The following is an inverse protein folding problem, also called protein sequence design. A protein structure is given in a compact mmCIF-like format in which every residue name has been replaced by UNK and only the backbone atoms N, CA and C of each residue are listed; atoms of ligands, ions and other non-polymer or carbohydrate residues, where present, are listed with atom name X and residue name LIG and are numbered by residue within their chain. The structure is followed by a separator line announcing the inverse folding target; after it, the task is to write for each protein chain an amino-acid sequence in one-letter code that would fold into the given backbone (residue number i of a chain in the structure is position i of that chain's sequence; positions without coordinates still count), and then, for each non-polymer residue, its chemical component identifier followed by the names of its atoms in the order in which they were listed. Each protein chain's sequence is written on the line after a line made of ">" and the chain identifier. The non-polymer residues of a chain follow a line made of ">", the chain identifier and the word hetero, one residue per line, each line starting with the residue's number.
data_IF_362516246480
#
_entry.id   IF_362516246480
#
_cell.length_a   1.000
_cell.length_b   1.000
_cell.length_c   1.000
_cell.angle_alpha   90.00
_cell.angle_beta   90.00
_cell.angle_gamma   90.00
#
_symmetry.space_group_name_H-M   'P 1'
#
loop_
_entity.id
_entity.type
_entity.pdbx_description
1 polymer ?
#
# COMPACT_ATOMS: atom_id res chain seq x y z
N UNK A 1 36.37 16.73 5.90
CA UNK A 1 36.01 15.60 7.03
C UNK A 1 34.40 15.88 6.94
N UNK A 2 33.57 14.45 6.41
CA UNK A 2 32.41 14.93 6.51
C UNK A 2 31.80 14.69 7.93
N UNK A 3 31.17 16.09 8.07
CA UNK A 3 30.50 15.93 10.11
C UNK A 3 29.34 15.48 10.17
N UNK A 4 29.29 14.47 11.06
CA UNK A 4 28.68 13.40 11.18
C UNK A 4 28.20 13.55 12.64
N UNK A 5 26.94 13.22 12.95
CA UNK A 5 25.42 13.15 14.14
C UNK A 5 25.73 11.27 14.27
N UNK A 6 26.11 11.43 15.41
CA UNK A 6 25.82 9.83 16.65
C UNK A 6 24.32 9.91 17.32
N UNK A 7 23.32 9.22 16.19
CA UNK A 7 21.72 9.38 16.90
C UNK A 7 21.48 7.68 17.40
N UNK A 8 21.07 8.08 18.75
CA UNK A 8 20.15 6.59 19.51
C UNK A 8 18.83 7.29 19.18
N UNK A 9 18.19 5.80 18.05
CA UNK A 9 16.86 6.27 17.94
C UNK A 9 16.12 5.03 19.12
N UNK A 10 14.99 5.75 19.49
CA UNK A 10 14.41 5.36 20.89
C UNK A 10 12.76 4.94 20.49
N UNK A 11 12.31 3.50 20.80
CA UNK A 11 11.04 3.43 20.77
C UNK A 11 9.96 3.70 21.87
N UNK A 12 9.42 3.99 21.81
CA UNK A 12 8.24 3.84 23.19
C UNK A 12 8.19 2.24 23.83
N UNK A 13 8.73 1.31 23.59
CA UNK A 13 9.18 0.38 23.91
C UNK A 13 10.53 -0.06 24.59
N UNK A 14 11.36 1.00 24.53
CA UNK A 14 12.90 1.24 24.97
C UNK A 14 13.41 0.32 23.94
N UNK A 15 13.22 0.14 23.08
CA UNK A 15 14.21 -0.56 21.73
C UNK A 15 14.95 0.70 21.52
N UNK A 16 16.27 1.00 21.34
CA UNK A 16 17.26 1.35 21.20
C UNK A 16 18.06 1.23 19.94
N UNK A 17 18.63 1.89 18.80
CA UNK A 17 19.59 1.95 17.95
C UNK A 17 20.71 2.84 17.50
N UNK A 18 21.65 2.99 17.61
CA UNK A 18 22.80 3.86 16.97
C UNK A 18 22.57 3.52 15.53
N UNK A 19 23.14 4.90 15.12
CA UNK A 19 23.43 4.62 13.67
C UNK A 19 24.31 6.45 13.09
N UNK A 20 25.02 6.56 12.64
CA UNK A 20 25.92 7.65 12.06
C UNK A 20 25.05 8.26 10.56
N UNK A 21 25.09 9.90 10.70
CA UNK A 21 24.53 10.01 9.45
C UNK A 21 25.48 11.93 9.48
N UNK A 22 25.44 12.16 8.41
CA UNK A 22 25.77 13.52 8.24
C UNK A 22 24.59 14.24 8.54
N UNK A 23 25.49 15.39 9.58
CA UNK A 23 24.66 16.84 10.05
C UNK A 23 24.14 17.03 8.75
N UNK A 24 24.17 17.00 7.44
CA UNK A 24 23.86 17.89 6.18
C UNK A 24 22.61 16.90 5.68
N UNK A 25 22.10 16.18 6.28
CA UNK A 25 21.20 15.08 6.22
C UNK A 25 19.47 16.02 6.03
N UNK A 26 19.32 15.91 5.51
CA UNK A 26 17.44 16.85 5.91
C UNK A 26 16.24 15.65 7.21
N UNK A 27 15.73 16.37 7.69
CA UNK A 27 14.87 15.59 8.43
C UNK A 27 13.98 14.70 7.12
N UNK A 28 13.50 14.97 6.34
CA UNK A 28 12.97 14.44 5.08
C UNK A 28 13.76 12.76 5.01
N UNK A 29 14.71 13.25 4.75
CA UNK A 29 15.91 12.10 4.10
C UNK A 29 16.10 10.55 5.37
N UNK A 30 16.61 11.70 6.59
CA UNK A 30 16.32 10.67 7.72
C UNK A 30 15.15 9.54 8.20
N UNK A 31 13.57 10.39 7.92
CA UNK A 31 12.56 10.26 7.76
C UNK A 31 12.33 8.58 6.75
N UNK A 32 12.71 9.04 5.73
CA UNK A 32 13.10 7.91 4.47
C UNK A 32 13.69 6.92 4.73
N UNK A 33 15.15 7.07 5.69
CA UNK A 33 15.47 6.69 5.92
C UNK A 33 15.28 5.16 6.50
N UNK A 34 14.62 5.67 8.10
CA UNK A 34 14.27 5.01 8.98
C UNK A 34 12.93 4.30 8.89
N UNK A 35 12.10 4.67 7.59
CA UNK A 35 10.56 4.45 7.15
C UNK A 35 10.87 2.62 6.48
N UNK A 36 11.65 2.72 6.47
CA UNK A 36 12.30 1.34 5.17
C UNK A 36 12.58 0.50 6.52
N UNK A 37 13.09 0.70 7.24
CA UNK A 37 13.53 0.29 8.64
C UNK A 37 12.58 -0.38 9.27
N UNK A 38 11.98 0.70 10.25
CA UNK A 38 10.71 0.32 10.76
C UNK A 38 9.48 -0.18 10.68
N UNK A 39 8.86 -1.22 11.66
CA UNK A 39 7.84 -1.80 11.55
C UNK A 39 6.76 -0.94 11.21
N UNK A 40 5.82 -1.11 9.68
CA UNK A 40 4.94 -0.42 9.47
C UNK A 40 3.84 -0.85 10.39
N UNK A 41 2.77 0.07 10.96
CA UNK A 41 1.76 -0.16 11.69
C UNK A 41 0.76 0.53 10.98
N UNK A 42 -0.38 -0.38 10.48
CA UNK A 42 -1.50 -0.20 9.69
C UNK A 42 -2.60 1.04 10.57
N UNK A 43 -2.99 2.27 9.90
CA UNK A 43 -3.83 3.55 10.10
C UNK A 43 -2.90 4.39 11.14
N UNK A 44 -1.45 3.77 10.91
CA UNK A 44 -0.19 5.32 11.98
C UNK A 44 0.64 5.23 10.34
N UNK A 45 1.35 6.59 10.66
CA UNK A 45 2.29 7.16 10.48
C UNK A 45 3.59 7.44 11.45
N UNK A 46 4.93 7.30 11.19
CA UNK A 46 5.68 7.65 11.80
C UNK A 46 6.36 9.24 12.36
N UNK A 47 6.26 9.36 13.59
CA UNK A 47 6.60 11.03 13.59
C UNK A 47 7.72 10.81 14.80
N UNK A 48 8.72 11.66 13.76
CA UNK A 48 10.07 11.70 14.84
C UNK A 48 9.94 13.00 15.34
N UNK A 49 10.62 12.65 16.84
CA UNK A 49 10.78 13.96 17.92
C UNK A 49 12.02 13.87 18.18
N UNK A 50 12.86 15.23 18.15
CA UNK A 50 13.97 15.58 19.36
C UNK A 50 13.45 16.23 20.75
N UNK A 51 13.89 15.66 22.11
CA UNK A 51 13.11 15.97 22.78
C UNK A 51 11.68 16.30 22.91
N UNK A 52 10.94 17.67 22.77
CA UNK A 52 9.58 18.29 22.63
C UNK A 52 9.29 18.64 21.55
N UNK A 53 10.33 18.60 20.36
CA UNK A 53 9.90 18.72 19.13
C UNK A 53 9.87 18.10 18.10
N UNK A 54 8.85 18.06 17.05
CA UNK A 54 8.76 17.05 15.98
C UNK A 54 10.25 17.47 15.25
N UNK A 55 10.42 16.57 14.40
CA UNK A 55 11.53 16.76 13.77
C UNK A 55 11.21 17.56 12.05
N UNK A 56 11.89 18.57 11.42
CA UNK A 56 11.37 19.53 10.75
C UNK A 56 11.89 18.68 9.24
N UNK A 57 11.27 18.54 8.37
CA UNK A 57 11.37 17.92 7.66
C UNK A 57 12.17 18.43 6.50
N UNK A 58 12.11 19.97 6.09
CA UNK A 58 12.79 20.41 5.02
C UNK A 58 14.18 21.49 5.73
N UNK A 59 14.38 21.34 7.30
CA UNK A 59 15.39 21.53 7.52
C UNK A 59 16.69 20.07 7.59
N UNK A 60 17.75 20.98 8.02
CA UNK A 60 18.83 19.84 7.92
C UNK A 60 18.95 19.54 9.29
N UNK A 61 19.77 18.05 9.89
CA UNK A 61 20.23 18.01 11.12
C UNK A 61 20.85 19.02 11.83
N UNK A 62 21.83 19.49 10.76
CA UNK A 62 22.71 21.21 11.77
C UNK A 62 21.91 21.88 12.05
N UNK A 63 20.71 22.25 11.55
CA UNK A 63 20.01 23.51 11.18
C UNK A 63 18.76 23.35 12.55
N UNK A 64 18.42 22.06 12.68
CA UNK A 64 17.80 21.42 13.83
C UNK A 64 18.48 21.35 14.96
N UNK A 65 19.96 22.36 15.38
CA UNK A 65 20.51 21.94 16.65
C UNK A 65 20.73 20.12 16.91
N UNK A 66 20.64 19.21 15.56
CA UNK A 66 21.15 17.77 15.90
C UNK A 66 22.14 17.81 15.77
N UNK A 67 23.56 17.81 16.57
CA UNK A 67 25.21 18.05 15.84
C UNK A 67 25.44 16.90 17.08
N UNK A 68 26.99 16.88 16.88
CA UNK A 68 27.78 15.86 17.85
C UNK A 68 27.38 14.19 18.07
N UNK A 69 27.81 14.02 19.59
CA UNK A 69 27.64 12.82 20.32
C UNK A 69 26.17 12.56 21.06
N UNK A 70 25.39 11.39 21.00
CA UNK A 70 24.72 11.22 22.02
C UNK A 70 23.24 11.52 21.68
N UNK A 71 22.80 12.09 20.65
CA UNK A 71 21.40 12.76 20.25
C UNK A 71 20.44 11.75 20.29
N UNK A 72 19.65 11.58 21.24
CA UNK A 72 18.59 10.71 21.10
C UNK A 72 17.32 11.19 20.31
N UNK A 73 16.88 10.57 19.67
CA UNK A 73 15.74 10.98 18.63
C UNK A 73 14.54 9.61 19.24
N UNK A 74 13.38 10.20 19.65
CA UNK A 74 12.36 9.20 19.98
C UNK A 74 11.31 9.02 18.58
N UNK A 75 10.56 8.13 18.46
CA UNK A 75 9.61 7.52 17.61
C UNK A 75 8.28 7.26 18.01
N UNK A 76 7.58 8.01 17.54
CA UNK A 76 5.87 7.82 17.83
C UNK A 76 5.12 7.35 16.65
N UNK A 77 4.65 6.29 16.57
CA UNK A 77 2.78 5.73 15.68
C UNK A 77 2.09 7.20 16.08
N UNK A 78 1.33 7.95 15.60
CA UNK A 78 0.27 9.60 15.04
C UNK A 78 -0.41 8.72 14.29
N UNK A 79 -1.60 8.84 14.40
CA UNK A 79 -2.77 8.63 13.20
C UNK A 79 -2.24 8.82 11.71
N UNK A 80 -2.71 8.36 10.62
CA UNK A 80 -2.44 8.73 9.28
C UNK A 80 -2.94 9.92 9.34
N UNK A 81 -2.74 10.64 8.60
CA UNK A 81 -3.07 11.95 7.67
C UNK A 81 -3.91 12.03 6.80
N UNK A 82 -5.39 11.74 7.17
CA UNK A 82 -6.16 11.53 6.30
C UNK A 82 -6.53 12.90 5.44
N UNK A 83 -6.52 14.08 5.93
CA UNK A 83 -6.08 15.28 5.10
C UNK A 83 -5.28 15.35 4.22
N UNK A 84 -4.43 15.08 4.43
CA UNK A 84 -2.67 15.53 3.83
C UNK A 84 -3.00 14.49 2.34
N UNK A 85 -3.49 13.15 3.17
CA UNK A 85 -4.08 11.86 1.82
C UNK A 85 -4.83 12.60 0.93
N UNK A 86 -6.05 13.07 1.32
CA UNK A 86 -6.99 13.54 0.52
C UNK A 86 -6.51 14.91 -0.06
N UNK A 87 -6.17 15.42 -0.16
CA UNK A 87 -5.04 16.51 -1.42
C UNK A 87 -4.44 15.79 -2.09
N UNK A 88 -3.39 14.86 -1.37
CA UNK A 88 -2.81 14.35 -2.29
C UNK A 88 -3.20 13.55 -3.54
N UNK A 89 -4.67 12.71 -3.42
CA UNK A 89 -4.89 11.96 -3.96
C UNK A 89 -6.00 12.91 -5.34
N UNK A 90 -5.99 14.55 -4.68
CA UNK A 90 -7.00 15.18 -5.58
C UNK A 90 -5.68 15.92 -6.76
N UNK A 91 -4.54 15.55 -6.49
CA UNK A 91 -3.60 16.69 -6.76
C UNK A 91 -3.50 17.78 -6.78
N UNK A 92 -3.81 18.34 -5.46
CA UNK A 92 -3.51 19.36 -4.67
C UNK A 92 -2.45 19.19 -3.64
N UNK A 93 -1.66 20.15 -3.47
CA UNK A 93 -0.33 20.76 -3.19
C UNK A 93 -0.27 20.40 -1.73
N UNK A 94 0.38 19.33 -1.20
CA UNK A 94 0.91 19.11 0.29
C UNK A 94 1.78 19.33 0.71
N UNK A 95 2.23 19.88 1.98
CA UNK A 95 3.47 20.21 2.36
C UNK A 95 4.63 19.01 2.27
N UNK A 96 4.17 17.29 2.12
CA UNK A 96 4.86 16.19 2.52
C UNK A 96 4.22 14.93 1.37
N UNK A 97 3.24 15.72 -0.13
CA UNK A 97 3.05 14.94 -0.98
C UNK A 97 3.13 13.10 -0.71
N UNK A 98 5.13 12.92 -0.31
CA UNK A 98 5.52 11.59 -0.17
C UNK A 98 5.01 10.59 1.12
N UNK A 99 4.54 11.47 2.08
CA UNK A 99 3.99 10.77 3.46
C UNK A 99 3.02 10.92 3.08
N UNK A 100 2.33 11.74 2.37
CA UNK A 100 0.75 11.71 2.71
C UNK A 100 -0.39 10.08 2.35
N UNK A 101 -0.07 8.96 2.11
CA UNK A 101 -0.48 7.69 1.73
C UNK A 101 -0.27 7.13 3.10
N UNK A 102 0.76 7.31 3.98
CA UNK A 102 1.63 6.56 5.02
C UNK A 102 0.53 6.26 6.00
N UNK A 103 0.38 5.05 6.18
CA UNK A 103 -0.45 4.56 7.11
C UNK A 103 -2.43 4.64 6.59
N UNK A 104 -2.08 4.86 5.48
CA UNK A 104 -3.34 4.30 4.72
C UNK A 104 -3.80 3.01 4.23
N UNK A 105 -4.77 2.21 5.65
CA UNK A 105 -5.39 0.52 5.10
C UNK A 105 -6.11 0.61 4.31
N UNK A 106 -7.17 2.00 3.66
CA UNK A 106 -7.92 1.43 2.84
C UNK A 106 -8.17 3.02 2.25
N UNK A 107 -8.34 2.70 0.83
CA UNK A 107 -8.74 3.38 -0.56
C UNK A 107 -9.40 3.32 -1.04
N UNK A 108 -10.46 3.68 -1.18
CA UNK A 108 -11.77 3.66 -2.16
C UNK A 108 -12.11 5.15 -2.68
N UNK A 109 -12.87 5.37 -4.14
CA UNK A 109 -13.16 6.15 -5.14
C UNK A 109 -12.42 6.25 -5.86
N UNK A 110 -12.50 7.50 -6.72
CA UNK A 110 -12.42 7.39 -8.25
C UNK A 110 -10.81 7.77 -8.61
N UNK A 111 -11.17 7.23 -10.23
CA UNK A 111 -9.52 7.52 -10.44
C UNK A 111 -8.05 7.51 -10.28
N UNK A 112 -7.91 6.60 -9.66
CA UNK A 112 -5.98 6.57 -9.59
C UNK A 112 -5.78 6.76 -11.03
N UNK A 113 -5.12 8.02 -11.34
CA UNK A 113 -4.54 8.35 -12.68
C UNK A 113 -2.85 7.46 -12.44
N UNK A 114 -2.83 7.32 -11.07
CA UNK A 114 -2.21 6.53 -11.17
C UNK A 114 -1.45 5.38 -10.45
N UNK A 115 -1.86 3.82 -10.59
CA UNK A 115 -1.60 2.90 -9.72
C UNK A 115 -0.13 2.83 -8.72
N UNK A 116 0.58 3.90 -9.61
CA UNK A 116 2.21 3.56 -9.44
C UNK A 116 2.92 3.46 -7.97
N UNK A 117 1.63 4.31 -7.17
CA UNK A 117 2.14 4.55 -5.43
C UNK A 117 1.58 3.92 -4.72
N UNK A 118 0.85 3.02 -4.64
CA UNK A 118 -0.20 2.51 -3.08
C UNK A 118 1.05 2.43 -1.99
N UNK A 119 0.47 2.41 -0.39
CA UNK A 119 1.14 2.57 0.22
C UNK A 119 0.84 1.23 0.70
N UNK A 120 2.01 1.06 1.64
CA UNK A 120 2.97 -0.05 1.97
C UNK A 120 1.59 -1.09 3.28
N UNK A 121 0.97 -0.01 3.64
CA UNK A 121 -0.14 -0.72 4.65
C UNK A 121 -1.24 -0.42 3.98
N UNK A 122 -1.45 -0.30 2.46
CA UNK A 122 -2.66 -0.70 2.26
C UNK A 122 -3.39 -2.25 2.61
N UNK A 123 -4.44 -2.44 2.61
CA UNK A 123 -5.33 -3.49 2.93
C UNK A 123 -6.33 -3.83 2.32
N UNK A 124 -7.16 -2.65 1.95
CA UNK A 124 -8.52 -2.88 1.00
C UNK A 124 -7.79 -1.57 -0.37
N UNK A 125 -8.35 -2.50 -1.33
CA UNK A 125 -8.72 -1.23 -2.23
C UNK A 125 -9.31 -1.47 -3.19
N UNK A 126 -10.35 -0.33 -2.95
CA UNK A 126 -11.82 -0.28 -4.13
C UNK A 126 -11.55 0.64 -5.25
N UNK A 127 -11.55 0.11 -6.62
CA UNK A 127 -11.45 1.10 -7.68
C UNK A 127 -12.82 1.16 -8.13
N UNK A 128 -12.82 2.24 -7.96
CA UNK A 128 -14.35 2.80 -8.96
C UNK A 128 -14.26 3.16 -10.68
N UNK A 129 -14.75 2.84 -11.36
CA UNK A 129 -14.85 3.33 -12.84
C UNK A 129 -13.54 3.27 -13.20
N UNK A 130 -13.12 1.75 -12.47
CA UNK A 130 -11.46 1.68 -13.67
C UNK A 130 -11.47 0.67 -14.51
N UNK A 131 -10.96 0.95 -15.47
CA UNK A 131 -10.66 -0.09 -16.68
C UNK A 131 -9.57 0.29 -17.42
N UNK A 132 -7.98 0.40 -16.97
CA UNK A 132 -7.25 0.49 -17.44
C UNK A 132 -6.49 -0.89 -17.18
N UNK A 133 -5.13 -1.17 -17.84
CA UNK A 133 -4.69 -2.26 -17.56
C UNK A 133 -3.94 -2.53 -16.05
N UNK A 134 -3.53 -3.44 -15.74
CA UNK A 134 -2.85 -4.10 -14.22
C UNK A 134 -1.75 -4.28 -14.98
N UNK A 135 -1.45 -4.58 -15.67
CA UNK A 135 0.21 -4.94 -15.87
C UNK A 135 1.64 -4.19 -15.49
N UNK A 136 2.53 -4.56 -14.86
CA UNK A 136 3.08 -3.49 -14.25
C UNK A 136 3.03 -2.80 -12.96
N UNK A 137 1.77 -3.01 -12.60
CA UNK A 137 1.13 -2.23 -10.93
C UNK A 137 2.18 -3.32 -10.10
N UNK A 138 2.83 -2.58 -9.04
CA UNK A 138 3.19 -2.98 -7.42
C UNK A 138 2.16 -3.24 -6.52
N UNK A 139 1.24 -4.22 -6.42
CA UNK A 139 0.39 -3.82 -5.70
C UNK A 139 1.00 -4.54 -3.58
N UNK A 140 1.02 -3.28 -3.08
CA UNK A 140 1.56 -4.11 -1.61
C UNK A 140 1.09 -5.02 -1.36
N UNK A 141 2.10 -6.14 -1.02
CA UNK A 141 1.88 -7.54 -0.28
C UNK A 141 0.82 -7.60 1.17
N UNK A 142 0.48 -6.49 1.41
CA UNK A 142 -0.59 -6.15 2.62
C UNK A 142 -1.93 -6.34 2.11
N UNK A 143 -2.10 -5.90 0.90
CA UNK A 143 -3.48 -6.27 0.07
C UNK A 143 -4.36 -7.17 0.33
N UNK A 144 -4.95 -7.36 1.10
CA UNK A 144 -6.57 -7.98 1.62
C UNK A 144 -7.36 -8.28 0.77
N UNK A 145 -7.83 -7.51 0.12
CA UNK A 145 -9.32 -7.14 -0.51
C UNK A 145 -8.93 -6.18 -2.11
N UNK A 146 -9.30 -6.42 -2.93
CA UNK A 146 -8.98 -5.99 -4.33
C UNK A 146 -10.79 -5.92 -4.32
N UNK A 147 -11.39 -5.08 -4.87
CA UNK A 147 -12.97 -4.79 -5.87
C UNK A 147 -12.69 -3.88 -6.44
N UNK A 148 -12.81 -4.54 -7.76
CA UNK A 148 -13.54 -3.63 -8.79
C UNK A 148 -15.29 -3.35 -8.83
N UNK A 149 -14.99 -2.15 -8.89
CA UNK A 149 -16.67 -1.68 -9.21
C UNK A 149 -17.31 -2.31 -11.02
N UNK A 150 -18.03 -1.19 -11.26
CA UNK A 150 -19.10 -1.53 -12.86
C UNK A 150 -18.11 -1.69 -13.55
N UNK A 151 -16.89 -1.36 -14.20
CA UNK A 151 -16.46 -0.83 -15.14
C UNK A 151 -15.24 -2.21 -15.82
N UNK A 152 -14.59 -2.33 -14.70
CA UNK A 152 -13.49 -3.44 -15.09
C UNK A 152 -13.56 -4.28 -16.07
N UNK A 153 -12.89 -4.55 -17.57
CA UNK A 153 -12.96 -5.65 -18.04
C UNK A 153 -11.77 -5.55 -18.58
N UNK A 154 -10.88 -5.82 -18.20
CA UNK A 154 -9.48 -5.92 -18.66
C UNK A 154 -8.79 -7.69 -18.55
N UNK A 155 -7.96 -8.21 -19.68
CA UNK A 155 -6.89 -9.45 -18.88
C UNK A 155 -6.61 -9.35 -17.77
N UNK A 156 -6.32 -10.36 -17.06
CA UNK A 156 -5.01 -9.89 -15.82
C UNK A 156 -3.87 -11.05 -16.43
N UNK A 157 -3.95 -11.38 -17.51
CA UNK A 157 -2.87 -11.88 -18.08
C UNK A 157 -1.20 -10.82 -17.69
N UNK A 158 -0.42 -11.29 -17.53
CA UNK A 158 1.16 -10.58 -16.81
C UNK A 158 0.56 -9.65 -15.44
N UNK A 159 -0.26 -9.67 -15.27
CA UNK A 159 -0.63 -9.31 -13.80
C UNK A 159 -0.30 -10.33 -12.16
N UNK A 160 0.66 -9.49 -11.34
CA UNK A 160 0.91 -10.66 -9.99
C UNK A 160 -0.32 -9.80 -9.20
N UNK A 161 -1.17 -10.61 -8.67
CA UNK A 161 -1.74 -10.25 -7.72
C UNK A 161 -1.36 -10.53 -6.12
N UNK A 162 -1.38 -9.75 -5.02
CA UNK A 162 -1.08 -9.87 -3.85
C UNK A 162 -0.94 -11.15 -3.69
N UNK A 163 0.36 -11.31 -2.58
CA UNK A 163 -0.23 -12.87 -2.05
C UNK A 163 -0.61 -13.22 -1.07
N UNK A 164 -1.20 -12.25 -0.21
CA UNK A 164 -2.12 -11.99 0.77
C UNK A 164 -3.65 -11.51 0.75
N UNK A 165 -4.11 -11.58 -0.77
CA UNK A 165 -5.11 -11.06 -0.89
C UNK A 165 -5.95 -12.47 -0.56
N UNK A 166 -7.36 -12.23 0.15
CA UNK A 166 -8.24 -12.87 0.65
C UNK A 166 -9.67 -12.78 -0.12
N UNK A 167 -10.25 -11.50 -0.88
CA UNK A 167 -11.12 -11.08 -1.43
C UNK A 167 -10.68 -10.70 -2.76
N UNK A 168 -11.15 -11.12 -3.69
CA UNK A 168 -11.30 -10.81 -5.27
C UNK A 168 -12.65 -10.36 -5.96
N UNK A 169 -13.47 -9.28 -5.41
CA UNK A 169 -14.46 -8.91 -6.71
C UNK A 169 -14.40 -8.05 -8.14
N UNK A 170 -14.86 -8.90 -8.84
CA UNK A 170 -14.38 -7.93 -10.38
C UNK A 170 -15.57 -6.96 -10.87
N UNK A 171 -16.49 -7.21 -9.89
CA UNK A 171 -17.52 -6.38 -9.89
C UNK A 171 -18.28 -6.55 -11.56
N UNK A 172 -19.29 -5.65 -11.55
CA UNK A 172 -20.63 -6.31 -13.13
C UNK A 172 -19.98 -6.25 -14.18
N UNK A 173 -19.03 -5.78 -14.85
CA UNK A 173 -18.56 -5.86 -16.34
C UNK A 173 -17.35 -6.51 -16.65
N UNK A 174 -17.10 -7.65 -15.71
CA UNK A 174 -15.82 -8.16 -15.97
C UNK A 174 -16.06 -9.74 -16.75
N UNK A 175 -15.41 -9.82 -17.93
CA UNK A 175 -16.04 -10.98 -18.82
C UNK A 175 -14.41 -10.97 -19.43
N UNK A 176 -13.51 -11.82 -19.06
CA UNK A 176 -12.06 -11.86 -19.91
C UNK A 176 -11.93 -13.47 -18.50
N UNK A 177 -11.03 -14.13 -19.71
CA UNK A 177 -10.64 -15.57 -19.14
C UNK A 177 -9.68 -15.36 -18.21
N UNK A 178 -9.49 -16.12 -17.42
CA UNK A 178 -8.63 -16.45 -16.20
C UNK A 178 -7.50 -17.68 -16.68
N UNK A 179 -7.51 -18.21 -18.00
CA UNK A 179 -6.61 -19.17 -18.38
C UNK A 179 -5.03 -18.24 -18.18
N UNK A 180 -3.99 -18.97 -17.44
CA UNK A 180 -2.73 -18.83 -17.22
C UNK A 180 -2.69 -17.56 -16.02
N UNK A 181 -3.91 -17.34 -15.30
CA UNK A 181 -3.87 -16.45 -14.22
C UNK A 181 -3.70 -17.52 -13.10
N UNK A 182 -2.46 -16.36 -12.47
CA UNK A 182 -2.09 -17.23 -10.98
C UNK A 182 -2.70 -16.55 -10.43
N UNK A 183 -4.01 -17.68 -9.32
CA UNK A 183 -4.79 -17.02 -8.14
C UNK A 183 -3.59 -16.54 -7.07
N UNK A 184 -3.98 -16.14 -6.08
CA UNK A 184 -3.36 -16.07 -4.73
C UNK A 184 -3.80 -17.19 -3.96
N UNK A 185 -2.80 -17.81 -3.12
CA UNK A 185 -2.41 -19.16 -2.61
C UNK A 185 -3.77 -18.78 -1.46
N UNK A 186 -3.76 -17.63 -0.55
CA UNK A 186 -4.68 -17.21 0.52
C UNK A 186 -6.30 -16.42 0.16
N UNK A 187 -6.43 -16.69 -1.16
CA UNK A 187 -7.55 -16.47 -1.74
C UNK A 187 -8.56 -17.32 -1.38
N UNK A 188 -9.61 -16.81 -0.56
CA UNK A 188 -11.38 -16.95 -0.06
C UNK A 188 -12.06 -16.96 -0.78
N UNK A 189 -12.54 -15.25 -1.37
CA UNK A 189 -13.40 -14.96 -1.98
C UNK A 189 -13.08 -14.66 -3.31
N UNK A 190 -13.81 -15.34 -4.56
CA UNK A 190 -13.74 -15.03 -6.10
C UNK A 190 -15.11 -14.54 -6.43
N UNK A 191 -15.52 -13.59 -6.80
CA UNK A 191 -16.33 -12.74 -6.97
C UNK A 191 -16.79 -12.37 -8.35
N UNK A 192 -17.50 -12.97 -9.34
CA UNK A 192 -17.54 -12.42 -10.17
C UNK A 192 -18.85 -11.98 -10.81
N UNK A 193 -18.89 -10.55 -11.28
CA UNK A 193 -20.25 -9.95 -11.83
C UNK A 193 -21.49 -10.44 -12.91
N UNK A 194 -22.18 -9.68 -13.16
CA UNK A 194 -23.21 -10.35 -14.22
C UNK A 194 -22.88 -11.03 -15.25
N UNK A 195 -21.88 -10.22 -15.78
CA UNK A 195 -21.50 -10.24 -16.95
C UNK A 195 -20.88 -11.36 -17.65
N UNK A 196 -19.54 -11.81 -16.75
CA UNK A 196 -19.02 -13.03 -16.44
C UNK A 196 -19.65 -14.18 -16.90
N UNK A 197 -19.38 -14.72 -18.36
CA UNK A 197 -19.54 -15.84 -18.68
C UNK A 197 -18.19 -16.84 -19.80
N UNK A 198 -17.12 -16.89 -19.05
CA UNK A 198 -15.75 -17.39 -19.22
C UNK A 198 -16.09 -18.89 -18.91
N UNK A 199 -15.86 -19.86 -19.63
CA UNK A 199 -15.04 -21.02 -19.02
C UNK A 199 -13.91 -20.98 -17.74
N UNK A 200 -14.47 -21.25 -16.86
CA UNK A 200 -13.19 -21.78 -15.91
C UNK A 200 -12.03 -23.06 -15.95
N UNK A 201 -12.68 -23.80 -17.18
CA UNK A 201 -11.55 -25.06 -17.58
C UNK A 201 -10.28 -24.63 -17.61
N UNK A 202 -9.07 -25.51 -16.57
CA UNK A 202 -8.18 -25.14 -16.76
C UNK A 202 -7.44 -24.83 -15.50
N UNK A 203 -8.40 -23.55 -15.25
CA UNK A 203 -8.03 -22.50 -13.96
C UNK A 203 -7.68 -23.00 -12.70
N UNK A 204 -7.04 -23.19 -11.97
CA UNK A 204 -6.32 -23.58 -10.95
C UNK A 204 -6.95 -22.62 -9.80
N UNK A 205 -8.42 -23.21 -9.07
CA UNK A 205 -8.55 -22.92 -7.85
C UNK A 205 -7.51 -22.51 -6.30
N UNK A 206 -7.65 -21.72 -5.47
CA UNK A 206 -6.93 -22.05 -4.46
C UNK A 206 -7.38 -22.84 -3.45
N UNK A 207 -6.44 -24.04 -2.99
CA UNK A 207 -7.21 -25.28 -2.51
C UNK A 207 -8.01 -24.28 -1.39
N UNK A 208 -7.61 -23.02 -0.54
CA UNK A 208 -8.26 -21.94 0.78
C UNK A 208 -9.73 -21.57 0.18
N UNK A 209 -10.08 -21.46 -1.11
CA UNK A 209 -10.97 -21.12 -1.55
C UNK A 209 -12.68 -21.44 -0.73
N UNK A 210 -13.14 -20.25 -0.04
CA UNK A 210 -14.44 -20.85 0.78
C UNK A 210 -15.44 -20.06 -0.04
N UNK A 211 -15.66 -19.44 -1.23
CA UNK A 211 -16.61 -18.70 -1.59
C UNK A 211 -16.71 -18.35 -3.21
N UNK A 212 -17.13 -19.69 -4.15
CA UNK A 212 -16.67 -18.91 -5.43
C UNK A 212 -18.16 -18.02 -5.95
N UNK A 213 -18.38 -16.75 -6.35
CA UNK A 213 -19.64 -16.54 -6.62
C UNK A 213 -19.73 -16.11 -7.94
N UNK A 214 -20.53 -16.85 -8.94
CA UNK A 214 -20.84 -16.46 -9.96
C UNK A 214 -22.38 -15.06 -10.36
N UNK A 215 -22.44 -14.32 -11.41
CA UNK A 215 -23.48 -13.54 -11.79
C UNK A 215 -24.05 -14.15 -12.70
N UNK A 216 -25.42 -13.37 -13.11
CA UNK A 216 -26.41 -13.90 -13.67
C UNK A 216 -26.29 -14.01 -15.37
N UNK A 217 -25.35 -14.18 -15.82
CA UNK A 217 -24.91 -14.42 -17.02
C UNK A 217 -24.41 -15.68 -17.01
N UNK A 218 -24.17 -16.04 -16.28
CA UNK A 218 -23.19 -17.24 -16.32
C UNK A 218 -23.69 -18.81 -16.45
N UNK A 219 -23.40 -19.32 -17.58
CA UNK A 219 -23.61 -20.31 -18.07
C UNK A 219 -22.79 -21.55 -18.63
N UNK A 220 -21.74 -21.67 -17.94
CA UNK A 220 -20.26 -22.65 -18.90
C UNK A 220 -20.55 -23.74 -17.72
N UNK A 221 -19.99 -24.75 -18.19
CA UNK A 221 -19.94 -25.58 -17.13
C UNK A 221 -18.79 -25.55 -16.11
N UNK A 222 -19.25 -26.38 -14.99
CA UNK A 222 -17.73 -26.89 -13.63
C UNK A 222 -16.80 -27.62 -13.55
N UNK A 223 -17.00 -28.69 -14.85
CA UNK A 223 -16.38 -29.80 -14.91
C UNK A 223 -15.25 -29.13 -15.12
N UNK A 224 -13.91 -29.91 -14.61
CA UNK A 224 -12.67 -29.54 -14.92
C UNK A 224 -12.11 -28.25 -13.49
N UNK A 225 -12.74 -27.96 -13.08
CA UNK A 225 -12.46 -26.86 -12.22
C UNK A 225 -12.01 -27.43 -11.35
#
# INVERSE_FOLDING_TARGET
>A
MVDVVSLELVSLQGKRRKFDVAVSMTGRRLRQMLSAELPSKPGSRISLQHGSSSLSLDQTLRQQGIIGEGVTLSYVYVPADLLAAWKYLQGEPAQDEEFSLHGLTRIEGWILCRLLHLPSSLQHLKLDEFNESLVGVNFPSGIKTIIFSCKFNRSLDGVTLPAALQTLDFGDDFDQSLDGVTLPAALKNLIFGDRFNQSLEGVTLPVGLQTLTFGFQFDQSLDGV
#
